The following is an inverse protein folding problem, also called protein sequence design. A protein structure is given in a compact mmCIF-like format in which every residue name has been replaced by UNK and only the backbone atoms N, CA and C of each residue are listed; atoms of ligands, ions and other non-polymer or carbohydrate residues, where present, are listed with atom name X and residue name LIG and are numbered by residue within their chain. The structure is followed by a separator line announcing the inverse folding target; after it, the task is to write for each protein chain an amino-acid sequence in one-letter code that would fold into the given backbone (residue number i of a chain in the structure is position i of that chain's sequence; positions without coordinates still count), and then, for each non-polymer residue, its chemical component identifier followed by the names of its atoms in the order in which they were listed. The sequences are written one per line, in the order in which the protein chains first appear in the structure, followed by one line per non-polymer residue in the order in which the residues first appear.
data_IF_891315955532
#
_entry.id   IF_891315955532
#
_cell.length_a   1.000
_cell.length_b   1.000
_cell.length_c   1.000
_cell.angle_alpha   90.00
_cell.angle_beta   90.00
_cell.angle_gamma   90.00
#
_symmetry.space_group_name_H-M   'P 1'
#
loop_
_entity.id
_entity.type
_entity.pdbx_description
1 polymer ?
#
# COMPACT_ATOMS: atom_id res chain seq x y z
N UNK A 1 -0.41 17.12 3.12
CA UNK A 1 -0.92 17.17 4.23
C UNK A 1 -0.80 16.24 5.34
N UNK A 2 -0.20 16.07 6.56
CA UNK A 2 -0.33 15.08 7.61
C UNK A 2 -2.04 14.55 7.80
N UNK A 3 -2.53 13.84 7.63
CA UNK A 3 -3.87 13.64 7.53
C UNK A 3 -3.96 13.43 9.63
N UNK A 4 -4.81 13.67 10.09
CA UNK A 4 -4.63 13.89 11.97
C UNK A 4 -5.01 12.63 12.47
N UNK A 5 -4.24 12.14 12.27
CA UNK A 5 -4.12 10.03 12.99
C UNK A 5 -2.98 9.40 12.77
N UNK A 6 -3.03 8.67 13.44
CA UNK A 6 -2.11 7.74 14.02
C UNK A 6 -1.76 7.12 13.21
N UNK A 7 -0.62 7.57 12.76
CA UNK A 7 0.60 6.52 11.94
C UNK A 7 0.35 5.13 12.10
N UNK A 8 0.00 4.17 11.78
CA UNK A 8 -0.74 2.58 11.91
C UNK A 8 0.91 2.41 11.05
N UNK A 9 1.12 1.10 12.08
CA UNK A 9 2.65 -0.21 11.49
C UNK A 9 2.04 -1.32 11.52
N UNK A 10 2.32 -1.91 10.83
CA UNK A 10 3.04 -3.46 10.77
C UNK A 10 4.24 -3.99 11.32
N UNK A 11 4.45 -5.14 11.88
CA UNK A 11 5.59 -5.68 12.34
C UNK A 11 6.16 -7.03 11.11
N UNK A 12 7.08 -6.37 10.64
CA UNK A 12 7.84 -7.28 9.32
C UNK A 12 8.62 -7.93 9.65
N UNK A 13 8.52 -9.63 9.85
CA UNK A 13 9.86 -10.52 10.25
C UNK A 13 11.30 -10.15 9.39
N UNK A 14 12.09 -10.16 10.29
CA UNK A 14 13.28 -9.45 9.42
C UNK A 14 14.12 -11.32 8.41
N UNK A 15 14.86 -10.47 7.44
CA UNK A 15 14.88 -11.83 6.48
C UNK A 15 13.83 -12.70 6.15
N UNK A 16 12.31 -12.83 6.74
CA UNK A 16 11.32 -13.51 6.24
C UNK A 16 10.33 -12.87 4.95
N UNK A 17 11.02 -11.91 4.13
CA UNK A 17 9.99 -11.36 3.59
C UNK A 17 11.46 -10.92 1.95
N UNK A 18 10.16 -10.64 1.20
CA UNK A 18 10.99 -10.91 -0.31
C UNK A 18 10.36 -9.36 -0.84
N UNK A 19 10.96 -8.37 -1.00
CA UNK A 19 10.99 -6.92 -1.35
C UNK A 19 9.96 -6.86 -2.83
N UNK A 20 9.05 -6.58 -3.30
CA UNK A 20 8.77 -6.80 -4.70
C UNK A 20 9.40 -5.73 -5.68
N UNK A 21 9.65 -4.31 -5.04
CA UNK A 21 10.01 -3.07 -5.77
C UNK A 21 8.65 -2.15 -6.53
N UNK A 22 7.42 -2.64 -6.05
CA UNK A 22 5.97 -2.57 -6.50
C UNK A 22 5.61 -0.78 -5.93
N UNK A 23 6.84 -0.33 -5.15
CA UNK A 23 7.04 1.21 -4.52
C UNK A 23 8.68 1.11 -4.89
N UNK A 24 8.81 2.72 -5.84
CA UNK A 24 9.74 3.02 -6.90
C UNK A 24 10.48 3.48 -5.52
N UNK A 25 11.74 3.30 -5.34
CA UNK A 25 12.92 4.55 -4.10
C UNK A 25 13.24 5.59 -4.96
N UNK A 26 12.38 7.06 -4.57
CA UNK A 26 12.58 8.20 -4.96
C UNK A 26 14.40 8.82 -5.28
N UNK A 27 14.85 8.03 -3.99
CA UNK A 27 16.62 8.14 -3.88
C UNK A 27 17.23 6.79 -4.53
N UNK A 28 17.82 7.01 -6.38
CA UNK A 28 18.41 6.24 -7.11
C UNK A 28 19.80 6.98 -6.82
N UNK A 29 20.74 5.95 -7.05
CA UNK A 29 22.18 6.61 -6.86
C UNK A 29 22.91 6.88 -7.92
N UNK A 30 21.99 7.38 -9.13
CA UNK A 30 22.20 8.06 -10.27
C UNK A 30 21.59 9.61 -10.61
N UNK A 31 21.25 9.96 -9.26
CA UNK A 31 21.44 11.61 -9.11
C UNK A 31 22.67 12.54 -9.51
N UNK A 32 22.70 12.81 -10.23
CA UNK A 32 23.53 14.09 -10.47
C UNK A 32 22.25 15.05 -10.66
N UNK A 33 22.01 15.82 -9.39
CA UNK A 33 21.66 17.15 -9.17
C UNK A 33 19.87 17.25 -9.73
N UNK A 34 19.33 16.05 -10.20
CA UNK A 34 18.03 16.63 -10.30
C UNK A 34 16.96 16.43 -8.94
N UNK A 35 16.48 17.47 -9.09
CA UNK A 35 15.60 17.75 -8.05
C UNK A 35 14.47 16.92 -7.79
N UNK A 36 14.45 16.06 -6.80
CA UNK A 36 12.96 15.24 -6.68
C UNK A 36 12.25 16.03 -6.77
N UNK A 37 10.97 15.56 -7.50
CA UNK A 37 9.46 15.94 -7.70
C UNK A 37 8.59 15.83 -6.70
N UNK A 38 9.55 15.36 -5.19
CA UNK A 38 8.45 15.30 -4.00
C UNK A 38 7.20 13.85 -4.10
N UNK A 39 7.47 13.29 -5.46
CA UNK A 39 6.41 12.21 -5.66
C UNK A 39 7.00 10.87 -5.78
N UNK A 40 6.52 10.09 -5.00
CA UNK A 40 6.66 8.59 -4.78
C UNK A 40 5.77 7.55 -5.78
N UNK A 41 6.74 7.16 -7.19
CA UNK A 41 5.62 6.08 -7.56
C UNK A 41 5.63 4.76 -7.16
N UNK A 42 4.27 4.22 -7.73
CA UNK A 42 4.13 3.15 -6.68
C UNK A 42 2.89 2.19 -8.03
N UNK A 43 2.93 1.03 -8.08
CA UNK A 43 2.01 -0.20 -8.63
C UNK A 43 1.25 -0.48 -7.23
N UNK A 44 -0.21 0.17 -7.66
CA UNK A 44 -1.39 -0.47 -7.00
C UNK A 44 -1.87 -2.04 -7.57
N UNK A 45 -2.58 -2.08 -6.79
CA UNK A 45 -3.47 -3.47 -7.52
C UNK A 45 -5.13 -3.06 -6.20
N UNK A 46 -6.18 -3.31 -6.88
CA UNK A 46 -7.47 -3.45 -5.77
C UNK A 46 -7.40 -4.33 -5.28
N UNK A 47 -8.00 -4.00 -4.16
CA UNK A 47 -8.58 -5.13 -2.82
C UNK A 47 -9.98 -5.94 -3.47
N UNK A 48 -9.23 -7.28 -3.40
CA UNK A 48 -10.69 -8.16 -3.42
C UNK A 48 -10.73 -9.08 -2.18
N UNK A 49 -11.04 -7.98 -1.59
CA UNK A 49 -11.15 -8.79 0.69
C UNK A 49 -13.00 -8.06 1.12
N UNK A 50 -13.46 -8.87 1.61
CA UNK A 50 -14.84 -8.49 2.30
C UNK A 50 -14.31 -7.52 3.71
N UNK A 51 -15.57 -6.80 3.88
CA UNK A 51 -15.42 -5.95 5.06
C UNK A 51 -15.25 -6.16 6.31
N UNK A 52 -15.10 -7.63 6.77
CA UNK A 52 -15.10 -8.41 7.83
C UNK A 52 -13.58 -8.62 7.87
N UNK A 53 -12.86 -9.66 6.78
CA UNK A 53 -11.60 -9.62 6.65
C UNK A 53 -10.79 -8.92 6.85
N UNK A 54 -11.02 -7.44 6.06
CA UNK A 54 -10.60 -6.18 5.83
C UNK A 54 -10.22 -5.59 7.56
N UNK A 55 -11.26 -5.78 8.18
CA UNK A 55 -11.19 -5.09 9.98
C UNK A 55 -10.20 -5.90 10.51
N UNK A 56 -10.05 -7.48 10.80
CA UNK A 56 -9.17 -8.27 10.90
C UNK A 56 -7.74 -7.94 10.33
N UNK A 57 -7.55 -7.56 9.23
CA UNK A 57 -6.01 -8.02 8.16
C UNK A 57 -5.58 -6.26 8.14
N UNK A 58 -6.05 -5.52 8.47
CA UNK A 58 -5.87 -4.00 8.39
C UNK A 58 -5.80 -2.75 9.20
N UNK A 59 -4.68 -1.88 9.28
CA UNK A 59 -5.09 -0.76 10.26
C UNK A 59 -4.95 0.04 9.44
N UNK A 60 -6.10 0.94 9.77
CA UNK A 60 -6.44 2.68 8.89
C UNK A 60 -5.62 3.38 10.20
N UNK A 61 -5.47 4.19 9.30
CA UNK A 61 -4.48 5.59 9.88
C UNK A 61 -5.25 6.37 10.23
N UNK A 62 -6.90 6.81 10.05
CA UNK A 62 -7.83 7.61 10.58
C UNK A 62 -8.62 6.92 10.70
N UNK A 63 -9.32 6.60 12.37
CA UNK A 63 -10.41 5.98 12.93
C UNK A 63 -11.47 6.38 12.21
N UNK A 64 -12.10 7.41 11.44
CA UNK A 64 -12.89 8.46 10.99
C UNK A 64 -13.23 8.07 9.55
N UNK A 65 -12.49 7.13 8.82
CA UNK A 65 -12.24 6.90 7.54
C UNK A 65 -13.21 5.61 7.04
N UNK A 66 -14.20 4.94 6.91
CA UNK A 66 -14.50 3.75 7.10
C UNK A 66 -14.22 3.03 5.08
N UNK A 67 -13.76 2.27 5.46
CA UNK A 67 -13.23 1.29 4.04
C UNK A 67 -14.13 1.59 2.94
N UNK A 68 -13.58 1.82 2.23
CA UNK A 68 -14.51 1.98 0.81
C UNK A 68 -13.92 1.59 -0.68
N UNK A 69 -14.62 -0.09 -0.81
CA UNK A 69 -13.85 -1.31 -1.58
C UNK A 69 -13.11 -0.88 -3.05
N UNK A 70 -14.15 0.17 -3.53
CA UNK A 70 -13.77 0.19 -5.01
C UNK A 70 -12.98 2.01 -4.81
N UNK A 71 -12.70 2.37 -3.67
CA UNK A 71 -11.96 4.06 -3.50
C UNK A 71 -10.27 3.25 -2.82
N UNK A 72 -10.50 2.15 -2.79
CA UNK A 72 -9.00 1.90 -2.22
C UNK A 72 -8.48 1.02 -2.61
N UNK A 73 -7.38 1.26 -2.61
CA UNK A 73 -5.92 0.67 -3.88
C UNK A 73 -4.98 -0.18 -2.29
N UNK A 74 -4.34 -0.80 -2.85
CA UNK A 74 -3.00 -1.24 -1.97
C UNK A 74 -1.92 -1.52 -2.94
N UNK A 75 -0.23 -0.87 -2.31
CA UNK A 75 0.94 -1.30 -2.63
C UNK A 75 1.10 -2.49 -2.04
N UNK A 76 1.58 -3.61 -2.76
CA UNK A 76 2.00 -4.46 -2.52
C UNK A 76 3.75 -4.19 -2.08
N UNK A 77 4.36 -4.02 -0.64
CA UNK A 77 5.26 -4.16 -0.51
C UNK A 77 6.48 -5.04 -0.29
N UNK A 78 5.67 -6.16 0.07
CA UNK A 78 6.60 -7.34 0.37
C UNK A 78 5.75 -8.67 0.39
N UNK A 79 6.24 -9.84 0.11
CA UNK A 79 5.65 -11.04 0.31
C UNK A 79 6.65 -11.68 1.42
N UNK A 80 5.93 -12.51 2.12
CA UNK A 80 6.23 -13.93 3.15
C UNK A 80 6.79 -14.94 2.27
N UNK A 81 8.65 -15.07 2.89
CA UNK A 81 9.35 -16.36 2.02
C UNK A 81 8.31 -17.49 2.09
N UNK A 82 7.79 -18.06 2.77
CA UNK A 82 6.95 -19.00 3.50
C UNK A 82 5.35 -18.70 3.45
N UNK A 83 4.93 -19.99 3.62
CA UNK A 83 3.47 -19.89 3.64
C UNK A 83 2.98 -19.38 5.35
N UNK A 84 1.59 -19.25 4.93
CA UNK A 84 1.45 -19.01 6.57
C UNK A 84 0.76 -20.46 7.10
N UNK A 85 0.29 -20.55 8.03
CA UNK A 85 -0.32 -21.80 9.16
C UNK A 85 -1.31 -21.99 8.10
N UNK A 86 -2.18 -21.56 7.29
CA UNK A 86 -3.60 -21.58 6.25
C UNK A 86 -2.72 -22.45 5.22
N UNK A 87 -1.64 -22.10 4.50
CA UNK A 87 -1.20 -22.29 3.52
C UNK A 87 -0.97 -21.59 2.49
N UNK A 88 -1.25 -19.94 2.82
CA UNK A 88 -1.12 -18.85 2.03
C UNK A 88 -0.13 -18.22 2.40
N UNK A 89 0.12 -17.37 1.16
CA UNK A 89 1.53 -16.34 1.70
C UNK A 89 1.31 -14.61 1.56
N UNK A 90 1.52 -13.99 3.04
CA UNK A 90 1.17 -13.18 3.73
C UNK A 90 1.75 -12.03 2.28
N UNK A 91 0.98 -11.13 2.51
CA UNK A 91 1.40 -9.68 1.53
C UNK A 91 0.93 -8.91 2.11
N UNK A 92 2.84 -7.78 2.95
CA UNK A 92 2.70 -7.13 3.49
C UNK A 92 2.46 -5.51 2.63
N UNK A 93 1.21 -4.61 2.59
CA UNK A 93 0.48 -3.47 2.05
C UNK A 93 0.56 -2.40 2.55
N UNK A 94 0.68 -1.43 1.70
CA UNK A 94 0.31 -0.10 2.17
C UNK A 94 -1.13 0.30 1.55
N UNK A 95 -1.93 0.70 2.62
CA UNK A 95 -3.27 0.82 1.67
C UNK A 95 -3.30 2.40 1.88
N UNK A 96 -3.43 2.64 0.17
CA UNK A 96 -4.02 4.17 -0.32
C UNK A 96 -5.62 4.45 -0.95
N UNK A 97 -5.63 5.87 -0.78
CA UNK A 97 -6.87 6.32 -1.56
C UNK A 97 -6.65 7.35 -2.53
N UNK A 98 -7.48 7.57 -3.53
CA UNK A 98 -7.27 8.78 -4.69
C UNK A 98 -7.98 9.82 -3.27
N UNK A 99 -6.83 10.58 -2.80
CA UNK A 99 -7.28 12.46 -2.83
C UNK A 99 -8.41 12.99 -3.99
N UNK A 100 -9.60 13.02 -3.49
CA UNK A 100 -10.99 13.72 -4.11
C UNK A 100 -9.67 15.40 -4.46
N UNK A 101 -9.70 15.32 -5.66
CA UNK A 101 -8.33 16.41 -6.38
C UNK A 101 -8.62 17.08 -7.52
N UNK A 102 -9.18 17.73 -8.26
CA UNK A 102 -8.90 18.20 -9.93
C UNK A 102 -7.67 18.02 -10.41
N UNK A 103 -6.46 17.35 -9.89
CA UNK A 103 -4.98 17.43 -10.30
C UNK A 103 -5.52 16.26 -11.03
N UNK A 104 -4.89 16.03 -12.32
CA UNK A 104 -4.24 15.24 -12.99
C UNK A 104 -2.87 15.29 -13.37
N UNK A 105 -2.22 13.58 -13.11
CA UNK A 105 -2.84 12.87 -12.47
C UNK A 105 -3.72 12.72 -11.30
N UNK A 106 -4.12 11.84 -10.96
CA UNK A 106 -5.15 11.52 -9.81
C UNK A 106 -3.71 11.43 -8.74
N UNK A 107 -3.90 11.82 -7.55
CA UNK A 107 -3.06 11.75 -6.56
C UNK A 107 -3.53 10.90 -5.36
N UNK A 108 -2.95 9.96 -5.04
CA UNK A 108 -3.20 8.87 -4.21
C UNK A 108 -2.33 9.36 -2.60
N UNK A 109 -3.17 9.13 -1.81
CA UNK A 109 -2.27 9.17 0.13
C UNK A 109 -3.03 8.18 0.32
N UNK A 110 -1.77 8.07 1.92
CA UNK A 110 -1.68 7.09 2.30
C UNK A 110 -2.80 6.55 3.42
N UNK A 111 -3.73 5.59 3.35
CA UNK A 111 -4.88 5.57 4.53
C UNK A 111 -4.41 4.61 5.61
N UNK A 112 -3.69 3.56 5.77
CA UNK A 112 -3.30 2.79 6.47
C UNK A 112 -2.21 1.26 6.27
N UNK A 113 -1.99 0.33 6.70
CA UNK A 113 -1.09 -0.84 6.39
C UNK A 113 -1.97 -2.28 6.55
N UNK A 114 -1.55 -3.27 5.95
CA UNK A 114 -2.46 -4.66 6.16
C UNK A 114 -1.38 -5.76 5.54
N UNK A 115 -1.61 -6.92 6.55
CA UNK A 115 -1.06 -8.14 5.76
C UNK A 115 -2.38 -9.25 4.99
N UNK A 116 -2.28 -9.13 3.52
CA UNK A 116 -3.43 -9.54 3.02
C UNK A 116 -2.41 -11.26 2.65
N UNK A 117 -3.90 -11.54 2.36
CA UNK A 117 -3.63 -12.64 1.61
C UNK A 117 -3.23 -12.83 -0.14
N UNK A 118 -2.74 -13.66 -0.48
CA UNK A 118 -2.46 -13.65 -2.52
C UNK A 118 -3.70 -13.22 -2.62
N UNK A 119 -5.14 -13.98 -2.35
CA UNK A 119 -6.77 -13.87 -2.87
C UNK A 119 -6.82 -12.23 -2.78
N UNK A 120 -6.31 -11.99 -1.55
CA UNK A 120 -6.83 -10.63 -0.93
C UNK A 120 -6.71 -9.51 -2.65
N UNK A 121 -5.85 -9.90 -3.05
CA UNK A 121 -4.81 -8.84 -4.04
C UNK A 121 -5.07 -8.79 -5.71
N UNK A 122 -5.89 -8.31 -6.19
CA UNK A 122 -5.99 -8.09 -7.81
C UNK A 122 -4.54 -8.17 -8.17
N UNK A 123 -4.20 -9.50 -9.77
CA UNK A 123 -3.38 -9.31 -10.52
C UNK A 123 -3.10 -7.97 -11.13
N UNK A 124 -4.08 -7.42 -11.62
CA UNK A 124 -4.03 -6.33 -12.46
C UNK A 124 -3.27 -5.03 -11.53
N UNK A 125 -2.24 -4.38 -12.18
CA UNK A 125 -1.68 -3.38 -11.31
C UNK A 125 -1.76 -2.08 -12.65
N UNK A 126 -1.79 -0.71 -11.62
CA UNK A 126 -1.83 0.64 -11.98
C UNK A 126 -0.53 1.34 -11.68
N UNK A 127 -0.16 1.99 -12.04
CA UNK A 127 1.05 3.08 -11.81
C UNK A 127 0.10 4.19 -11.15
N UNK A 128 0.89 4.72 -10.38
CA UNK A 128 0.49 6.18 -9.43
C UNK A 128 1.78 7.03 -9.02
N UNK A 129 0.63 8.01 -8.57
CA UNK A 129 2.15 8.94 -7.26
C UNK A 129 1.40 8.81 -5.95
N UNK A 130 1.90 8.96 -5.03
CA UNK A 130 1.51 8.63 -3.88
C UNK A 130 2.09 10.61 -3.45
N UNK A 131 1.47 11.17 -2.37
CA UNK A 131 1.97 12.66 -1.77
C UNK A 131 1.40 12.67 -0.41
#
# INVERSE_FOLDING_TARGET
MALMGRIRYVEIPFGGVTWTGDLENPFQSSFDDAKWDGRLRAKARRLVIEDDEFEERCKVDLSLQKFEPNSWKCVVVGKSKGANQEGDMNQYVLLVHERLSSVVPPVYERVGVGILLQTHVALETTIFHIA
#
